data_IF_464878005232
#
_entry.id   IF_464878005232
#
_cell.length_a   1.000
_cell.length_b   1.000
_cell.length_c   1.000
_cell.angle_alpha   90.00
_cell.angle_beta   90.00
_cell.angle_gamma   90.00
#
_symmetry.space_group_name_H-M   'P 1'
#
loop_
_entity.id
_entity.type
_entity.pdbx_description
1 polymer ?
#
# COMPACT_ATOMS: atom_id res chain seq x y z
N UNK A 1 1.78 -9.77 16.48
CA UNK A 1 0.82 -8.83 16.85
C UNK A 1 0.06 -8.31 15.87
N UNK A 2 -0.73 -7.33 16.22
CA UNK A 2 -1.49 -6.35 14.99
C UNK A 2 -1.56 -4.87 15.21
N UNK A 3 -1.07 -4.56 13.85
CA UNK A 3 -1.61 -2.97 14.27
C UNK A 3 -1.53 -2.51 12.80
N UNK A 4 -2.04 -1.18 12.88
CA UNK A 4 -3.07 -0.58 11.51
C UNK A 4 -1.26 0.32 10.78
N UNK A 5 -2.17 0.14 9.86
CA UNK A 5 0.06 1.02 8.85
C UNK A 5 -0.91 2.23 7.94
N UNK A 6 0.05 2.95 8.02
CA UNK A 6 -0.03 3.75 6.73
C UNK A 6 0.83 3.88 6.06
N UNK A 7 0.64 3.99 4.38
CA UNK A 7 1.91 3.04 3.74
C UNK A 7 1.62 4.40 2.39
N UNK A 8 2.62 5.34 2.46
CA UNK A 8 2.77 5.92 1.37
C UNK A 8 3.85 5.61 -0.11
N UNK A 9 3.09 5.51 -1.01
CA UNK A 9 4.37 5.41 -2.37
C UNK A 9 3.96 6.04 -3.65
N UNK A 10 4.30 5.69 -4.36
CA UNK A 10 4.87 5.92 -5.64
C UNK A 10 4.59 5.43 -6.87
N UNK A 11 3.30 5.26 -7.70
CA UNK A 11 3.15 4.40 -8.67
C UNK A 11 3.07 5.24 -10.04
N UNK A 12 3.10 4.23 -11.11
CA UNK A 12 2.61 4.93 -12.35
C UNK A 12 1.27 5.03 -12.19
N UNK A 13 0.83 6.01 -12.97
CA UNK A 13 -0.40 6.30 -13.23
C UNK A 13 -1.08 6.13 -14.31
N UNK A 14 -1.55 4.62 -14.37
CA UNK A 14 -2.18 4.17 -15.57
C UNK A 14 -3.58 3.20 -15.01
N UNK A 15 -4.75 3.52 -16.18
CA UNK A 15 -5.47 2.51 -15.96
C UNK A 15 -5.29 1.66 -15.01
N UNK A 16 -6.30 1.18 -13.70
CA UNK A 16 -6.47 -0.40 -13.23
C UNK A 16 -5.20 -0.12 -12.22
N UNK A 17 -4.48 0.48 -12.23
CA UNK A 17 -3.23 0.04 -10.99
C UNK A 17 -3.91 0.45 -9.94
N UNK A 18 -4.46 0.97 -9.07
CA UNK A 18 -4.89 1.13 -7.60
C UNK A 18 -5.75 -0.60 -7.48
N UNK A 19 -6.67 -0.67 -8.98
CA UNK A 19 -7.40 -1.78 -8.47
C UNK A 19 -6.58 -3.21 -8.48
N UNK A 20 -5.47 -3.21 -9.04
CA UNK A 20 -4.66 -4.22 -8.69
C UNK A 20 -3.54 -4.04 -7.47
N UNK A 21 -3.20 -2.74 -7.30
CA UNK A 21 -2.66 -2.51 -5.96
C UNK A 21 -3.57 -3.19 -4.59
N UNK A 22 -4.51 -2.81 -4.59
CA UNK A 22 -5.64 -2.98 -4.00
C UNK A 22 -6.07 -4.49 -3.18
N UNK A 23 -6.30 -5.09 -4.97
CA UNK A 23 -6.29 -6.73 -4.94
C UNK A 23 -4.76 -7.17 -3.90
N UNK A 24 -3.92 -6.83 -4.24
CA UNK A 24 -2.87 -7.67 -3.14
C UNK A 24 -3.31 -7.81 -1.93
N UNK A 25 -3.66 -6.37 -1.74
CA UNK A 25 -4.37 -6.15 -0.24
C UNK A 25 -4.82 -7.42 0.32
N UNK A 26 -6.07 -7.70 -0.34
CA UNK A 26 -7.44 -8.12 -0.24
C UNK A 26 -6.79 -9.53 -0.12
N UNK A 27 -5.80 -10.62 -1.56
CA UNK A 27 -5.55 -11.63 -1.22
C UNK A 27 -4.23 -11.53 -0.21
N UNK A 28 -3.66 -10.99 0.41
CA UNK A 28 -3.09 -10.81 1.75
C UNK A 28 -3.38 -10.86 2.81
N UNK A 29 -5.14 -10.58 2.69
CA UNK A 29 -6.42 -10.45 3.83
C UNK A 29 -6.35 -9.58 4.77
N UNK A 30 -5.70 -8.54 4.12
CA UNK A 30 -5.37 -6.92 4.64
C UNK A 30 -6.95 -5.98 4.15
N UNK A 31 -7.25 -5.69 5.33
CA UNK A 31 -8.64 -5.14 5.13
C UNK A 31 -8.33 -3.67 4.93
N UNK A 32 -8.26 -2.60 3.81
CA UNK A 32 -8.14 -1.47 3.94
C UNK A 32 -9.13 -0.33 4.69
N UNK A 33 -8.77 0.63 5.41
CA UNK A 33 -9.83 1.64 5.72
C UNK A 33 -9.76 3.15 5.20
N UNK A 34 -9.08 2.97 4.64
CA UNK A 34 -8.83 4.18 3.59
C UNK A 34 -7.85 4.30 2.67
N UNK A 35 -7.98 4.71 1.09
CA UNK A 35 -7.40 4.69 0.35
C UNK A 35 -7.42 6.23 -0.48
N UNK A 36 -6.01 6.69 -0.62
CA UNK A 36 -6.45 8.18 -1.54
C UNK A 36 -5.35 7.88 -2.38
N UNK A 37 -5.56 8.77 -3.58
CA UNK A 37 -4.87 9.03 -4.60
C UNK A 37 -4.44 10.05 -5.24
N UNK A 38 -3.49 10.79 -5.33
CA UNK A 38 -3.35 11.73 -5.55
C UNK A 38 -1.75 11.81 -7.02
N UNK A 39 -2.34 12.47 -7.99
CA UNK A 39 -1.22 13.03 -8.92
C UNK A 39 -0.26 13.43 -8.75
N UNK A 40 1.08 13.27 -9.48
CA UNK A 40 2.11 13.68 -9.18
C UNK A 40 2.72 14.04 -10.55
N UNK A 41 3.98 14.69 -10.34
CA UNK A 41 5.11 14.47 -11.51
C UNK A 41 5.03 13.56 -12.18
N UNK A 42 5.46 12.37 -11.48
CA UNK A 42 6.28 11.61 -11.63
C UNK A 42 5.58 10.51 -11.90
N UNK A 43 4.49 10.31 -11.81
CA UNK A 43 3.06 9.23 -11.71
C UNK A 43 1.47 9.69 -10.52
N UNK A 44 1.66 8.84 -9.29
CA UNK A 44 0.81 9.01 -8.80
C UNK A 44 1.50 9.07 -7.45
N UNK A 45 0.52 9.10 -6.35
CA UNK A 45 1.05 9.09 -4.71
C UNK A 45 -0.37 8.16 -4.56
N UNK A 46 0.12 7.05 -4.33
CA UNK A 46 -1.13 6.39 -3.21
C UNK A 46 -1.15 5.55 -2.04
N UNK A 47 -1.73 6.59 -1.08
CA UNK A 47 -2.01 6.28 -0.02
C UNK A 47 -2.84 5.18 0.85
N UNK A 48 -2.40 4.34 1.44
CA UNK A 48 -3.13 3.23 1.99
C UNK A 48 -3.09 3.43 3.63
N UNK A 49 -4.54 3.27 4.26
CA UNK A 49 -4.29 2.80 6.19
C UNK A 49 -5.02 1.51 5.73
N UNK A 50 -4.27 0.73 6.51
CA UNK A 50 -4.98 -0.71 6.72
C UNK A 50 -5.58 -0.58 7.94
N UNK A 51 -6.76 -1.58 8.14
CA UNK A 51 -7.15 -2.25 9.57
C UNK A 51 -6.17 -2.84 9.99
N UNK A 52 -6.31 -3.41 11.30
CA UNK A 52 -4.91 -4.24 12.39
C UNK A 52 -4.80 -5.47 11.27
N UNK A 53 -3.32 -5.68 11.02
CA UNK A 53 -2.28 -6.88 10.10
C UNK A 53 -1.84 -6.96 10.80
N UNK A 54 -1.17 -8.60 11.20
CA UNK A 54 0.07 -8.95 12.38
C UNK A 54 1.17 -8.53 10.70
N UNK A 55 2.13 -7.96 12.24
CA UNK A 55 3.68 -7.47 11.23
C UNK A 55 3.50 -8.56 10.05
N UNK A 56 4.05 -10.33 10.11
CA UNK A 56 4.71 -10.11 8.95
C UNK A 56 4.26 -10.50 7.80
N UNK A 57 2.46 -10.29 7.91
CA UNK A 57 1.88 -10.53 6.56
C UNK A 57 2.14 -9.00 5.90
N UNK A 58 2.41 -7.86 7.27
CA UNK A 58 1.97 -6.45 6.47
C UNK A 58 3.36 -6.21 5.39
N UNK A 59 4.45 -7.21 6.42
CA UNK A 59 6.05 -7.38 5.81
C UNK A 59 6.50 -7.94 4.07
N UNK A 60 5.31 -9.27 4.48
CA UNK A 60 5.20 -9.53 3.22
C UNK A 60 4.79 -8.74 1.61
N UNK A 61 3.74 -8.17 2.37
CA UNK A 61 2.86 -7.25 1.25
C UNK A 61 3.54 -6.07 0.84
N UNK A 62 4.33 -5.47 1.72
CA UNK A 62 5.72 -4.10 1.49
C UNK A 62 6.55 -4.90 0.79
N UNK A 63 7.30 -6.33 0.95
CA UNK A 63 8.15 -6.68 0.00
C UNK A 63 7.14 -7.12 -1.49
N UNK A 64 6.25 -7.36 -1.58
CA UNK A 64 5.59 -7.90 -2.87
C UNK A 64 5.30 -6.43 -3.80
N UNK A 65 4.73 -5.72 -2.66
CA UNK A 65 4.86 -4.12 -3.44
C UNK A 65 5.87 -3.60 -4.07
N UNK A 66 7.09 -3.70 -3.20
CA UNK A 66 8.31 -2.93 -4.08
C UNK A 66 8.54 -3.69 -4.72
N UNK A 67 8.43 -5.50 -5.58
CA UNK A 67 8.73 -6.04 -6.90
C UNK A 67 7.92 -5.79 -7.28
N UNK A 68 6.74 -5.00 -7.40
CA UNK A 68 5.34 -4.80 -8.45
C UNK A 68 6.15 -3.67 -9.10
N UNK A 69 5.92 -3.88 -10.47
CA UNK A 69 6.13 -2.89 -11.90
C UNK A 69 6.23 -1.66 -11.98
N UNK A 70 4.15 -1.49 -11.05
CA UNK A 70 3.88 0.37 -11.24
C UNK A 70 4.09 0.79 -10.14
N UNK A 71 4.69 0.23 -9.32
CA UNK A 71 5.18 0.22 -8.08
C UNK A 71 6.62 1.14 -7.94
N UNK A 72 7.32 2.66 -7.85
CA UNK A 72 8.07 2.97 -8.07
C UNK A 72 8.87 2.99 -6.63
N UNK A 73 8.04 3.70 -5.91
CA UNK A 73 8.65 3.56 -4.75
C UNK A 73 8.03 3.53 -3.35
N UNK A 74 8.27 2.71 -2.40
CA UNK A 74 7.29 2.81 -0.88
C UNK A 74 7.89 3.75 -0.14
N UNK A 75 7.07 4.89 0.02
CA UNK A 75 8.34 6.26 0.60
C UNK A 75 8.20 6.18 2.28
N UNK A 76 6.78 5.69 2.92
CA UNK A 76 6.78 5.16 4.11
C UNK A 76 6.01 4.13 4.50
N UNK A 77 6.35 3.44 5.51
CA UNK A 77 5.65 2.50 6.35
C UNK A 77 5.20 3.03 7.45
N UNK A 78 4.12 3.33 8.41
CA UNK A 78 4.33 4.07 9.24
C UNK A 78 3.40 3.16 10.24
N UNK A 79 3.44 2.65 11.10
CA UNK A 79 2.25 2.22 12.26
C UNK A 79 1.97 3.05 13.02
N UNK A 80 0.67 2.52 12.81
CA UNK A 80 -0.22 4.16 13.44
C UNK A 80 -0.86 3.95 14.80
N UNK A 81 -0.83 2.71 15.12
CA UNK A 81 -1.33 2.17 16.65
C UNK A 81 -0.39 2.22 17.84
N UNK A 82 -0.55 2.45 19.05
CA UNK A 82 0.07 2.38 20.30
C UNK A 82 0.31 1.47 21.00
#
# INVERSE_FOLDING_TARGET
MHSRYHINMTVNDRVGVLADLARMFSQAGISLSAVRQEESDDGAHLIVVTHAAQERTLSEIVDALTNHADVQAINSVIRLDA
#
